data_IF_982290938934
#
_entry.id   IF_982290938934
#
_cell.length_a   1.000
_cell.length_b   1.000
_cell.length_c   1.000
_cell.angle_alpha   90.00
_cell.angle_beta   90.00
_cell.angle_gamma   90.00
#
_symmetry.space_group_name_H-M   'P 1'
#
loop_
_entity.id
_entity.type
_entity.pdbx_description
1 polymer ?
#
# COMPACT_ATOMS: atom_id res chain seq x y z
N UNK A 1 6.85 -25.44 -7.97
CA UNK A 1 5.74 -24.99 -8.24
C UNK A 1 5.69 -24.03 -7.10
N UNK A 2 5.63 -22.39 -7.88
CA UNK A 2 5.25 -22.01 -6.37
C UNK A 2 5.09 -20.27 -7.55
N UNK A 3 3.77 -20.65 -7.93
CA UNK A 3 2.88 -19.18 -8.35
C UNK A 3 1.84 -19.25 -8.54
N UNK A 4 1.09 -19.59 -7.13
CA UNK A 4 -0.26 -18.69 -6.83
C UNK A 4 -0.45 -18.02 -6.51
N UNK A 5 -0.96 -16.83 -7.58
CA UNK A 5 -1.83 -15.73 -7.87
C UNK A 5 -0.73 -14.17 -7.17
N UNK A 6 -0.44 -13.70 -8.31
CA UNK A 6 0.16 -12.47 -7.96
C UNK A 6 -1.15 -11.94 -8.60
N UNK A 7 -1.91 -11.46 -7.18
CA UNK A 7 -3.33 -10.42 -7.55
C UNK A 7 -2.92 -9.52 -8.61
N UNK A 8 -3.90 -8.89 -9.48
CA UNK A 8 -4.27 -7.66 -9.39
C UNK A 8 -3.60 -6.73 -9.20
N UNK A 9 -4.48 -6.55 -8.02
CA UNK A 9 -4.04 -5.35 -7.30
C UNK A 9 -2.26 -4.92 -7.04
N UNK A 10 -1.93 -6.23 -6.79
CA UNK A 10 -0.21 -6.56 -6.09
C UNK A 10 0.59 -6.21 -7.66
N UNK A 11 0.18 -6.18 -8.80
CA UNK A 11 0.49 -5.77 -9.90
C UNK A 11 0.48 -4.11 -10.54
N UNK A 12 -1.33 -4.29 -10.48
CA UNK A 12 -1.40 -2.28 -10.15
C UNK A 12 -0.25 -1.56 -9.00
N UNK A 13 -0.27 -1.54 -7.83
CA UNK A 13 0.35 -1.21 -6.75
C UNK A 13 1.80 -1.30 -7.25
N UNK A 14 2.45 -2.51 -8.09
CA UNK A 14 3.87 -2.17 -8.46
C UNK A 14 3.94 -1.15 -9.70
N UNK A 15 2.97 -1.71 -10.29
CA UNK A 15 3.15 -0.38 -11.40
C UNK A 15 2.85 0.98 -11.43
N UNK A 16 2.05 1.55 -10.57
CA UNK A 16 1.45 2.66 -9.81
C UNK A 16 3.10 2.97 -9.08
N UNK A 17 3.70 2.54 -8.08
CA UNK A 17 4.81 2.53 -7.62
C UNK A 17 6.21 2.92 -8.32
N UNK A 18 6.35 1.93 -9.33
CA UNK A 18 6.93 2.21 -10.83
C UNK A 18 7.22 3.50 -11.35
N UNK A 19 5.51 4.32 -11.34
CA UNK A 19 5.20 5.63 -12.09
C UNK A 19 5.83 6.47 -11.66
N UNK A 20 5.64 8.10 -12.16
CA UNK A 20 5.90 9.56 -11.87
C UNK A 20 5.33 9.55 -10.34
N UNK A 21 3.73 8.92 -10.66
CA UNK A 21 2.59 8.87 -8.97
C UNK A 21 3.68 7.98 -7.82
N UNK A 22 3.98 7.44 -8.29
CA UNK A 22 5.38 6.74 -6.89
C UNK A 22 6.24 7.31 -6.40
N UNK A 23 6.95 8.45 -7.28
CA UNK A 23 7.44 9.19 -6.54
C UNK A 23 6.72 10.63 -5.62
N UNK A 24 5.82 10.12 -5.21
CA UNK A 24 4.98 11.57 -4.78
C UNK A 24 4.60 10.27 -3.37
N UNK A 25 4.64 11.24 -2.40
CA UNK A 25 4.02 10.63 -0.81
C UNK A 25 2.21 10.52 -1.10
N UNK A 26 2.20 9.12 -0.76
CA UNK A 26 0.94 8.82 -1.34
C UNK A 26 0.09 8.14 0.07
N UNK A 27 -0.89 8.30 0.61
CA UNK A 27 -1.69 7.78 1.61
C UNK A 27 -3.17 7.17 1.57
N UNK A 28 -3.67 6.51 2.09
CA UNK A 28 -4.81 5.86 1.93
C UNK A 28 -5.65 5.71 3.06
N UNK A 29 -6.70 5.57 3.02
CA UNK A 29 -7.64 4.85 4.15
C UNK A 29 -8.28 3.25 3.57
N UNK A 30 -7.82 2.82 5.08
CA UNK A 30 -8.41 1.63 5.17
C UNK A 30 -9.08 0.64 6.32
N UNK A 31 -10.36 0.04 5.89
CA UNK A 31 -10.57 -0.03 7.44
C UNK A 31 -10.06 -1.10 8.59
N UNK A 32 -9.89 -1.11 9.10
CA UNK A 32 -9.00 -1.79 10.41
C UNK A 32 -8.86 -2.89 10.62
N UNK A 33 -9.50 -3.93 10.17
CA UNK A 33 -10.23 -4.98 10.05
C UNK A 33 -9.86 -5.90 8.06
N UNK A 34 -9.60 -4.76 7.35
CA UNK A 34 -8.84 -5.26 6.09
C UNK A 34 -7.80 -5.95 5.87
N UNK A 35 -7.90 -7.16 5.25
CA UNK A 35 -6.47 -8.16 4.81
C UNK A 35 -5.65 -7.78 3.97
N UNK A 36 -5.77 -6.47 3.44
CA UNK A 36 -4.98 -5.52 2.54
C UNK A 36 -4.37 -4.65 3.67
N UNK A 37 -4.76 -4.39 4.76
CA UNK A 37 -3.76 -3.83 5.65
C UNK A 37 -2.35 -4.43 5.35
N UNK A 38 -2.20 -5.88 5.55
CA UNK A 38 -0.67 -6.37 5.50
C UNK A 38 -0.59 -6.07 3.92
N UNK A 39 -1.06 -6.00 2.89
CA UNK A 39 -0.03 -5.71 1.22
C UNK A 39 0.36 -4.72 1.55
N UNK A 40 -0.33 -3.28 2.23
CA UNK A 40 0.16 -2.40 1.95
C UNK A 40 1.48 -1.86 2.86
N UNK A 41 1.47 -2.34 4.16
CA UNK A 41 2.37 -2.85 4.74
C UNK A 41 4.08 -3.07 4.14
N UNK A 42 3.35 -4.44 3.56
CA UNK A 42 4.23 -4.85 2.64
C UNK A 42 5.12 -3.88 1.62
N UNK A 43 4.20 -2.84 0.81
CA UNK A 43 4.65 -2.07 -0.01
C UNK A 43 4.91 -0.31 0.64
N UNK A 44 5.54 -0.58 1.67
CA UNK A 44 6.36 0.61 2.78
C UNK A 44 5.33 1.48 2.99
N UNK A 45 4.01 1.25 3.31
CA UNK A 45 3.35 2.19 3.89
C UNK A 45 2.90 1.81 5.36
N UNK A 46 3.02 3.21 6.46
CA UNK A 46 2.89 3.14 7.80
C UNK A 46 1.46 3.61 8.03
N UNK A 47 1.28 3.12 9.17
CA UNK A 47 -0.15 3.79 9.66
C UNK A 47 0.23 5.06 10.12
N UNK A 48 -0.10 6.23 10.47
CA UNK A 48 -0.14 7.47 11.03
C UNK A 48 -1.29 8.11 11.42
N UNK A 49 -2.47 7.76 11.87
CA UNK A 49 -3.47 7.77 12.17
C UNK A 49 -4.52 6.78 12.25
N UNK A 50 -5.33 6.19 13.19
CA UNK A 50 -6.03 4.89 13.53
C UNK A 50 -7.11 5.69 14.16
N UNK A 51 -8.18 4.92 13.66
CA UNK A 51 -9.76 5.21 14.35
C UNK A 51 -9.56 3.60 14.79
N UNK A 52 -11.46 3.33 15.48
CA UNK A 52 -11.56 2.16 15.28
C UNK A 52 -12.19 1.27 14.34
N UNK A 53 -12.12 1.67 12.97
CA UNK A 53 -13.27 1.48 12.15
C UNK A 53 -12.17 1.62 10.99
N UNK A 54 -11.03 2.79 10.98
CA UNK A 54 -10.06 2.76 9.98
C UNK A 54 -8.48 3.28 10.24
N UNK A 55 -7.55 3.06 9.31
CA UNK A 55 -6.47 2.71 9.18
C UNK A 55 -6.11 4.12 8.54
N UNK A 56 -5.33 5.31 8.51
CA UNK A 56 -4.53 6.43 7.47
C UNK A 56 -3.16 5.73 7.31
N UNK A 57 -3.24 5.35 6.71
CA UNK A 57 -1.39 4.74 6.27
C UNK A 57 -0.90 5.39 5.04
N UNK A 58 0.38 5.88 5.02
CA UNK A 58 1.26 7.00 4.51
C UNK A 58 2.68 6.00 3.94
N UNK A 59 2.96 6.14 2.92
CA UNK A 59 4.36 6.07 2.12
C UNK A 59 4.81 7.20 1.60
N UNK A 60 5.99 7.45 1.87
CA UNK A 60 6.74 8.56 1.91
C UNK A 60 7.34 8.50 0.38
N UNK A 61 7.57 9.47 -0.58
CA UNK A 61 8.26 9.86 -1.73
C UNK A 61 9.61 8.89 -1.38
N UNK A 62 9.69 8.00 -2.26
CA UNK A 62 11.44 7.06 -2.82
C UNK A 62 12.57 8.71 -2.90
N UNK A 63 13.42 8.53 -3.04
CA UNK A 63 14.62 9.53 -3.32
C UNK A 63 15.45 9.24 -4.36
N UNK A 64 14.99 7.80 -5.03
CA UNK A 64 16.19 7.08 -5.62
C UNK A 64 16.56 8.27 -6.67
#
# INVERSE_FOLDING_TARGET
>A
MLLKYSSLGRQLLTHLFASVCGQSSISLSVSANNPAVKLYDRFGFEVVSRTDESLLMKRKRDYR
#
